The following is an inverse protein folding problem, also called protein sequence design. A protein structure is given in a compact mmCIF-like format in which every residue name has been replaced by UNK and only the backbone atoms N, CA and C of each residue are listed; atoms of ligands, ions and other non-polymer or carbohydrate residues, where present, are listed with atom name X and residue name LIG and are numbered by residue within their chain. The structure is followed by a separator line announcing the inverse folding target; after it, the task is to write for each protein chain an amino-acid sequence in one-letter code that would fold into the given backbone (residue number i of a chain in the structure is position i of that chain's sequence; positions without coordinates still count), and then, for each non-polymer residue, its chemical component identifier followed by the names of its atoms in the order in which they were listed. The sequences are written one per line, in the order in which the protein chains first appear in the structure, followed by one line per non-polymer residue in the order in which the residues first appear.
data_IF_924193582930
#
_entry.id   IF_924193582930
#
_cell.length_a   1.000
_cell.length_b   1.000
_cell.length_c   1.000
_cell.angle_alpha   90.00
_cell.angle_beta   90.00
_cell.angle_gamma   90.00
#
_symmetry.space_group_name_H-M   'P 1'
#
loop_
_entity.id
_entity.type
_entity.pdbx_description
1 polymer ?
#
# COMPACT_ATOMS: atom_id res chain seq x y z
N UNK A 1 -16.97 24.81 18.68
CA UNK A 1 -17.01 23.67 18.63
C UNK A 1 -18.91 23.44 19.28
N UNK A 2 -19.59 22.66 18.74
CA UNK A 2 -20.36 22.13 19.45
C UNK A 2 -20.87 21.80 21.03
N UNK A 3 -21.16 22.82 21.69
CA UNK A 3 -21.35 22.05 23.02
C UNK A 3 -21.80 20.90 23.35
N UNK A 4 -21.39 19.80 23.81
CA UNK A 4 -22.21 18.53 24.39
C UNK A 4 -23.31 18.74 25.12
N UNK A 5 -23.67 19.64 25.92
CA UNK A 5 -24.76 19.55 26.92
C UNK A 5 -25.84 20.84 26.35
N UNK A 6 -25.49 21.66 25.58
CA UNK A 6 -26.38 22.50 25.23
C UNK A 6 -26.45 22.79 23.98
N UNK A 7 -25.34 22.37 23.17
CA UNK A 7 -25.47 21.97 21.83
C UNK A 7 -25.35 23.23 20.99
N UNK A 8 -25.28 24.66 21.45
CA UNK A 8 -24.47 25.75 21.41
C UNK A 8 -23.01 25.83 20.79
N UNK A 9 -22.95 26.55 19.80
CA UNK A 9 -21.76 26.89 19.00
C UNK A 9 -20.56 27.89 19.82
N UNK A 10 -20.66 28.33 20.96
CA UNK A 10 -20.29 29.22 21.99
C UNK A 10 -19.05 29.14 22.89
N UNK A 11 -17.93 28.50 22.55
CA UNK A 11 -17.05 27.95 23.23
C UNK A 11 -15.82 28.72 23.09
N UNK A 12 -14.86 28.63 24.57
CA UNK A 12 -13.53 29.35 24.57
C UNK A 12 -12.47 27.99 24.34
N UNK A 13 -11.39 28.02 24.63
CA UNK A 13 -10.02 27.00 25.05
C UNK A 13 -9.71 27.91 26.27
N UNK A 14 -9.62 26.71 26.91
CA UNK A 14 -8.94 27.64 28.94
C UNK A 14 -7.62 26.86 29.05
N UNK A 15 -7.14 25.54 28.42
CA UNK A 15 -6.26 24.65 28.30
C UNK A 15 -5.97 24.01 27.02
N UNK A 16 -4.58 23.68 26.67
CA UNK A 16 -4.18 23.34 25.41
C UNK A 16 -3.12 22.62 25.82
N UNK A 17 -2.58 21.24 25.40
CA UNK A 17 -1.67 20.50 25.90
C UNK A 17 -1.15 19.05 24.59
N UNK A 18 -0.35 19.26 24.17
CA UNK A 18 -0.10 18.40 23.68
C UNK A 18 0.64 16.90 23.92
N UNK A 19 -0.04 16.05 23.12
CA UNK A 19 0.34 14.69 23.54
C UNK A 19 1.79 14.40 23.45
N UNK A 20 2.62 13.57 24.25
CA UNK A 20 4.07 13.26 23.97
C UNK A 20 4.60 12.80 22.26
N UNK A 21 3.95 12.32 21.84
CA UNK A 21 4.54 11.76 20.48
C UNK A 21 4.18 13.42 19.79
N UNK A 22 3.42 14.52 19.93
CA UNK A 22 2.85 15.44 19.34
C UNK A 22 1.84 15.31 18.33
N UNK A 23 1.61 13.93 18.15
CA UNK A 23 0.45 13.45 16.98
C UNK A 23 -0.95 13.97 17.10
N UNK A 24 -1.44 14.39 18.87
CA UNK A 24 -2.52 14.84 19.05
C UNK A 24 -2.43 16.02 19.95
N UNK A 25 -2.96 16.69 19.74
CA UNK A 25 -3.83 18.43 20.50
C UNK A 25 -5.02 18.15 21.86
N UNK A 26 -4.21 18.02 22.93
CA UNK A 26 -6.12 18.10 23.96
C UNK A 26 -6.32 19.42 24.32
N UNK A 27 -6.96 19.66 23.88
CA UNK A 27 -7.75 21.25 24.28
C UNK A 27 -9.46 20.98 25.19
N UNK A 28 -8.93 21.74 26.36
CA UNK A 28 -9.98 21.44 27.54
C UNK A 28 -10.90 23.03 27.35
N UNK A 29 -12.40 22.45 26.64
CA UNK A 29 -12.94 24.15 25.95
C UNK A 29 -14.25 24.14 27.16
N UNK A 30 -14.76 25.80 27.55
CA UNK A 30 -15.48 25.95 28.54
C UNK A 30 -16.75 26.31 27.35
N UNK A 31 -17.88 26.61 27.80
CA UNK A 31 -19.03 26.64 26.81
C UNK A 31 -19.55 28.09 27.53
N UNK A 32 -19.48 28.98 26.93
CA UNK A 32 -20.23 30.40 27.50
C UNK A 32 -21.47 30.49 27.55
N UNK A 33 -22.44 30.15 27.14
CA UNK A 33 -23.61 29.77 27.15
C UNK A 33 -23.83 29.09 28.84
N UNK A 34 -23.53 27.43 28.58
CA UNK A 34 -23.95 26.74 29.75
C UNK A 34 -23.07 26.85 31.14
N UNK A 35 -21.77 27.38 30.65
CA UNK A 35 -20.41 27.00 31.70
C UNK A 35 -19.88 25.96 31.88
N UNK A 36 -20.58 25.15 31.36
CA UNK A 36 -20.06 23.70 31.51
C UNK A 36 -18.46 23.72 30.81
N UNK A 37 -17.70 22.62 31.25
CA UNK A 37 -16.45 22.23 30.75
C UNK A 37 -16.05 20.59 29.73
N UNK A 38 -15.95 20.89 28.66
CA UNK A 38 -15.76 19.81 28.00
C UNK A 38 -14.40 19.38 27.48
N UNK A 39 -13.99 18.70 26.90
CA UNK A 39 -12.65 18.30 26.09
C UNK A 39 -12.62 18.05 24.48
N UNK A 40 -12.38 18.06 23.69
CA UNK A 40 -11.95 18.15 22.64
C UNK A 40 -10.45 17.76 21.93
N UNK A 41 -10.58 16.80 21.47
CA UNK A 41 -8.76 16.28 20.90
C UNK A 41 -9.06 16.46 18.97
N UNK A 42 -8.04 17.21 19.13
CA UNK A 42 -7.42 17.84 17.52
C UNK A 42 -6.12 16.25 17.24
N UNK A 43 -6.55 15.72 15.91
CA UNK A 43 -5.33 14.91 15.64
C UNK A 43 -5.26 15.29 14.05
N UNK A 44 -3.70 14.87 13.41
CA UNK A 44 -4.09 14.85 12.17
C UNK A 44 -4.89 13.36 11.89
N UNK A 45 -5.59 13.99 10.42
CA UNK A 45 -6.36 12.89 10.15
C UNK A 45 -5.17 11.80 9.33
N UNK A 46 -5.66 10.67 10.10
CA UNK A 46 -5.06 8.97 8.98
C UNK A 46 -5.27 8.82 8.02
N UNK A 47 -4.81 9.58 6.62
CA UNK A 47 -5.30 9.17 5.66
C UNK A 47 -4.73 7.76 4.91
N UNK A 48 -5.69 6.37 4.72
CA UNK A 48 -4.94 5.25 4.04
C UNK A 48 -3.98 5.27 2.98
N UNK A 49 -3.36 4.78 2.97
CA UNK A 49 -2.51 4.42 1.44
C UNK A 49 -3.24 3.36 0.93
N UNK A 50 -3.19 3.46 -0.35
CA UNK A 50 -4.04 2.62 -1.56
C UNK A 50 -3.68 1.56 -2.30
N UNK A 51 -3.95 0.40 -2.48
CA UNK A 51 -3.40 -0.45 -3.45
C UNK A 51 -4.41 -0.72 -4.70
N UNK A 52 -3.69 0.33 -5.84
CA UNK A 52 -4.68 -0.39 -7.13
C UNK A 52 -4.64 -1.45 -7.78
N UNK A 53 -5.94 -2.39 -7.49
CA UNK A 53 -5.90 -3.41 -8.31
C UNK A 53 -5.46 -3.28 -9.88
N UNK A 54 -5.52 -4.64 -11.08
CA UNK A 54 -5.44 -4.64 -11.96
C UNK A 54 -6.59 -4.24 -12.46
N UNK A 55 -7.73 -4.22 -12.00
CA UNK A 55 -9.38 -3.84 -12.20
C UNK A 55 -9.26 -2.40 -12.33
N UNK A 56 -8.28 -1.84 -11.99
CA UNK A 56 -8.32 -0.37 -11.36
C UNK A 56 -9.03 0.15 -9.89
N UNK A 57 -9.93 -1.23 -9.14
CA UNK A 57 -10.64 -0.51 -7.73
C UNK A 57 -9.08 -0.63 -7.09
N UNK A 58 -9.65 0.35 -5.81
CA UNK A 58 -8.84 0.46 -4.97
C UNK A 58 -8.94 -0.04 -3.67
N UNK A 59 -8.34 -0.49 -2.89
CA UNK A 59 -8.23 -1.18 -1.29
C UNK A 59 -6.64 -0.45 -0.83
N UNK A 60 -7.57 -0.56 0.37
CA UNK A 60 -6.18 -0.22 1.87
C UNK A 60 -4.99 -1.01 1.42
N UNK A 61 -4.13 -0.67 1.25
CA UNK A 61 -2.84 -0.75 1.70
C UNK A 61 -3.08 -2.36 3.28
N UNK A 62 -2.59 -3.35 2.57
CA UNK A 62 -2.56 -4.47 4.46
C UNK A 62 -0.98 -5.03 3.92
N UNK A 63 0.10 -4.72 4.81
CA UNK A 63 1.20 -5.49 4.94
C UNK A 63 0.70 -6.74 5.67
N UNK A 64 0.02 -6.92 5.88
CA UNK A 64 -0.45 -8.28 6.36
C UNK A 64 -0.41 -9.20 5.54
N UNK A 65 -1.54 -9.14 4.14
CA UNK A 65 -1.86 -9.44 2.92
C UNK A 65 -0.46 -9.69 2.27
N UNK A 66 0.50 -8.87 2.25
CA UNK A 66 1.64 -9.34 1.42
C UNK A 66 2.62 -10.10 2.14
N UNK A 67 3.03 -10.15 3.15
CA UNK A 67 3.29 -11.15 4.20
C UNK A 67 3.32 -12.53 4.13
N UNK A 68 1.89 -12.55 4.07
CA UNK A 68 0.70 -13.97 4.24
C UNK A 68 1.56 -14.73 2.53
N UNK A 69 1.77 -14.18 1.49
CA UNK A 69 2.10 -14.00 0.35
C UNK A 69 3.30 -14.43 0.13
N UNK A 70 4.51 -13.56 1.04
CA UNK A 70 6.34 -14.23 0.67
C UNK A 70 6.01 -15.18 1.78
N UNK A 71 5.27 -15.61 2.98
CA UNK A 71 5.07 -16.55 3.89
C UNK A 71 4.73 -18.07 2.78
N UNK A 72 4.28 -18.05 2.33
CA UNK A 72 3.85 -19.22 1.36
C UNK A 72 4.64 -19.60 0.31
N UNK A 73 5.12 -18.42 -0.25
CA UNK A 73 6.56 -18.44 -1.12
C UNK A 73 7.52 -19.12 -0.40
N UNK A 74 7.70 -18.95 0.35
CA UNK A 74 9.44 -19.01 0.84
C UNK A 74 9.12 -20.20 1.83
N UNK A 75 7.97 -20.96 2.11
CA UNK A 75 7.73 -22.19 3.22
C UNK A 75 8.38 -23.19 2.12
N UNK A 76 8.76 -23.66 3.76
CA UNK A 76 10.58 -24.65 3.40
C UNK A 76 11.55 -24.29 2.45
N UNK A 77 11.62 -22.84 2.77
CA UNK A 77 13.05 -22.46 2.06
C UNK A 77 13.87 -21.91 3.07
N UNK A 78 15.00 -21.87 2.65
CA UNK A 78 16.21 -21.13 4.17
C UNK A 78 15.52 -19.26 4.35
N UNK A 79 14.57 -18.80 3.45
CA UNK A 79 14.53 -17.40 3.74
C UNK A 79 14.30 -17.08 5.26
N UNK A 80 15.28 -16.53 5.97
CA UNK A 80 14.81 -15.97 7.07
C UNK A 80 13.37 -14.94 7.21
N UNK A 81 12.29 -14.93 8.28
CA UNK A 81 11.30 -14.19 8.06
C UNK A 81 11.89 -13.13 8.20
N UNK A 82 12.83 -12.25 8.98
CA UNK A 82 13.08 -11.08 9.33
C UNK A 82 13.26 -10.68 7.52
N UNK A 83 13.97 -10.67 6.75
CA UNK A 83 14.26 -10.67 5.33
C UNK A 83 12.69 -10.31 5.09
N UNK A 84 11.79 -11.73 4.90
CA UNK A 84 10.79 -11.23 4.66
C UNK A 84 10.02 -9.99 4.79
N UNK A 85 10.23 -9.48 6.42
CA UNK A 85 9.62 -8.55 6.59
C UNK A 85 10.14 -7.06 6.21
N UNK A 86 11.63 -6.98 5.57
CA UNK A 86 12.41 -6.45 5.33
C UNK A 86 11.61 -5.93 3.83
N UNK A 87 11.42 -6.91 2.98
CA UNK A 87 10.60 -6.86 1.37
C UNK A 87 9.57 -6.08 2.21
N UNK A 88 8.90 -6.28 2.60
CA UNK A 88 7.35 -5.36 3.22
C UNK A 88 7.68 -3.87 3.58
N UNK A 89 8.47 -4.00 4.48
CA UNK A 89 8.99 -2.73 4.82
C UNK A 89 9.92 -1.48 4.16
N UNK A 90 10.55 -2.17 2.87
CA UNK A 90 10.84 -1.55 1.59
C UNK A 90 9.16 -0.95 0.47
N UNK A 91 8.32 -1.62 0.74
CA UNK A 91 7.39 -1.36 0.13
C UNK A 91 6.47 -0.60 0.77
N UNK A 92 6.63 -0.63 1.97
CA UNK A 92 5.93 0.57 3.25
C UNK A 92 6.66 1.90 2.43
N UNK A 93 8.35 1.66 2.83
CA UNK A 93 8.90 2.95 2.29
C UNK A 93 8.72 3.55 1.24
N UNK A 94 8.56 2.85 0.27
CA UNK A 94 8.62 3.28 -1.52
C UNK A 94 6.78 4.00 -1.10
N UNK A 95 5.62 3.12 -0.96
CA UNK A 95 4.50 4.32 -0.57
C UNK A 95 4.35 5.28 0.37
N UNK A 96 5.60 5.54 0.86
CA UNK A 96 5.83 6.41 1.71
C UNK A 96 6.04 8.11 1.12
N UNK A 97 6.84 7.77 -0.38
CA UNK A 97 7.18 8.44 -0.86
C UNK A 97 6.49 8.74 -1.89
N UNK A 98 5.12 8.40 -2.47
CA UNK A 98 4.35 8.47 -3.34
C UNK A 98 3.38 9.70 -2.60
N UNK A 99 2.99 10.99 -3.35
CA UNK A 99 2.72 11.82 -3.52
C UNK A 99 0.89 11.69 -3.52
N UNK A 100 0.75 11.16 -3.85
CA UNK A 100 -0.64 10.17 -4.29
C UNK A 100 -1.45 9.45 -3.23
N UNK A 101 -0.63 9.02 -2.69
CA UNK A 101 -0.77 7.48 -1.38
C UNK A 101 -0.81 6.36 -2.14
N UNK A 102 -0.60 6.27 -3.22
CA UNK A 102 -1.33 4.66 -3.94
C UNK A 102 0.08 4.17 -4.63
N UNK A 103 -0.12 2.97 -4.67
CA UNK A 103 0.98 2.08 -4.90
C UNK A 103 -0.18 1.11 -5.89
N UNK A 104 -0.08 0.50 -7.07
CA UNK A 104 -0.19 -0.28 -8.01
C UNK A 104 0.14 -1.65 -7.44
N UNK A 105 -0.23 -2.84 -7.66
CA UNK A 105 -0.73 -4.15 -6.95
C UNK A 105 0.77 -4.47 -8.09
N UNK A 106 0.87 -4.14 -9.53
CA UNK A 106 1.72 -4.56 -10.00
C UNK A 106 3.19 -4.41 -9.75
N UNK A 107 3.25 -3.15 -8.88
CA UNK A 107 4.58 -1.98 -8.81
C UNK A 107 5.05 -2.87 -7.06
N UNK A 108 4.35 -2.93 -6.08
CA UNK A 108 4.19 -4.36 -5.34
C UNK A 108 5.12 -5.76 -5.71
N UNK A 109 4.12 -5.96 -6.63
CA UNK A 109 5.05 -7.71 -7.36
C UNK A 109 6.04 -7.02 -7.83
N UNK A 110 6.64 -6.10 -8.71
CA UNK A 110 8.01 -5.89 -8.98
C UNK A 110 8.68 -5.76 -8.10
N UNK A 111 8.44 -5.19 -7.22
CA UNK A 111 9.59 -5.02 -5.72
C UNK A 111 9.55 -6.25 -4.75
N UNK A 112 8.23 -7.02 -4.91
CA UNK A 112 8.60 -8.59 -4.38
C UNK A 112 9.49 -9.21 -4.80
N UNK A 113 8.84 -9.61 -6.41
CA UNK A 113 9.60 -10.55 -7.28
C UNK A 113 11.34 -9.63 -7.43
N UNK A 114 11.84 -8.81 -7.85
CA UNK A 114 13.23 -8.58 -7.64
C UNK A 114 13.97 -8.64 -6.48
N UNK A 115 13.21 -8.29 -5.23
CA UNK A 115 13.81 -9.54 -3.48
C UNK A 115 13.94 -10.92 -3.60
N UNK A 116 13.08 -11.35 -4.42
CA UNK A 116 13.13 -12.91 -4.08
C UNK A 116 13.89 -13.23 -5.11
N UNK A 117 14.59 -13.26 -6.43
CA UNK A 117 14.96 -13.64 -7.48
C UNK A 117 16.68 -13.03 -6.90
N UNK A 118 16.83 -12.17 -6.06
CA UNK A 118 18.67 -12.31 -5.23
C UNK A 118 18.53 -13.42 -4.18
N UNK A 119 17.24 -13.31 -3.17
CA UNK A 119 17.23 -14.75 -2.39
C UNK A 119 17.02 -15.88 -2.28
N UNK A 120 15.86 -16.46 -3.46
CA UNK A 120 16.11 -17.56 -3.61
C UNK A 120 14.86 -17.95 -4.68
N UNK A 121 15.57 -18.45 -5.87
CA UNK A 121 14.81 -18.93 -7.37
C UNK A 121 13.70 -19.56 -7.12
N UNK A 122 13.46 -20.36 -6.23
CA UNK A 122 12.64 -21.07 -5.78
C UNK A 122 11.38 -20.28 -5.41
N UNK A 123 11.94 -19.47 -4.10
CA UNK A 123 10.37 -18.82 -3.59
C UNK A 123 10.08 -17.66 -4.81
N UNK A 124 10.96 -17.34 -5.38
CA UNK A 124 10.55 -16.52 -6.58
C UNK A 124 9.57 -17.26 -7.51
N UNK A 125 9.93 -18.22 -8.28
CA UNK A 125 9.09 -19.25 -9.01
C UNK A 125 7.62 -19.19 -8.38
N UNK A 126 7.64 -19.42 -7.09
CA UNK A 126 6.66 -19.77 -6.38
C UNK A 126 6.03 -18.45 -6.64
N UNK A 127 6.00 -17.25 -5.76
CA UNK A 127 5.72 -16.18 -5.90
C UNK A 127 5.10 -15.77 -7.62
N UNK A 128 5.90 -15.79 -8.68
CA UNK A 128 5.51 -15.65 -10.27
C UNK A 128 4.53 -16.49 -10.22
N UNK A 129 4.23 -17.93 -10.63
CA UNK A 129 3.32 -18.53 -10.61
C UNK A 129 1.57 -18.20 -10.32
N UNK A 130 1.84 -17.59 -8.68
CA UNK A 130 0.55 -16.78 -8.68
C UNK A 130 0.07 -15.27 -8.72
N UNK A 131 1.22 -14.73 -8.95
CA UNK A 131 1.29 -12.98 -9.25
C UNK A 131 0.98 -12.66 -10.88
N UNK A 132 2.42 -13.33 -11.67
CA UNK A 132 2.27 -13.58 -12.75
C UNK A 132 1.00 -14.33 -13.90
N UNK A 133 -0.27 -14.09 -14.26
CA UNK A 133 -1.04 -14.18 -14.76
C UNK A 133 -0.04 -14.87 -16.60
N UNK A 134 0.68 -16.27 -16.20
CA UNK A 134 1.21 -16.82 -17.28
C UNK A 134 -0.28 -17.12 -18.14
N UNK A 135 0.08 -16.59 -19.87
CA UNK A 135 -1.59 -17.21 -20.35
C UNK A 135 -1.10 -18.76 -20.96
N UNK A 136 -0.35 -19.70 -20.39
CA UNK A 136 -0.31 -20.93 -20.75
C UNK A 136 1.60 -21.06 -19.95
N UNK A 137 1.79 -22.69 -20.39
CA UNK A 137 2.96 -23.23 -19.41
C UNK A 137 3.91 -22.87 -20.17
N UNK A 138 4.36 -22.85 -21.77
CA UNK A 138 5.32 -21.63 -22.31
C UNK A 138 5.92 -21.00 -21.41
N UNK A 139 5.08 -19.61 -21.51
CA UNK A 139 5.61 -18.39 -20.64
C UNK A 139 5.94 -18.52 -19.43
N UNK A 140 5.59 -19.45 -18.70
CA UNK A 140 6.25 -20.08 -17.56
C UNK A 140 7.36 -20.46 -17.50
N UNK A 141 7.58 -21.95 -18.26
CA UNK A 141 9.06 -22.43 -18.73
C UNK A 141 10.08 -21.45 -19.18
N UNK A 142 9.41 -20.38 -20.06
CA UNK A 142 9.96 -19.11 -20.29
C UNK A 142 10.64 -17.92 -19.52
N UNK A 143 10.06 -17.94 -18.27
CA UNK A 143 10.52 -17.31 -17.37
C UNK A 143 11.31 -18.10 -15.91
N UNK A 144 11.04 -18.99 -16.12
CA UNK A 144 12.20 -19.66 -15.57
C UNK A 144 13.33 -20.07 -15.97
N UNK A 145 13.39 -20.11 -17.73
CA UNK A 145 14.91 -20.22 -18.46
C UNK A 145 15.69 -18.93 -18.08
N UNK A 146 15.07 -17.92 -18.18
CA UNK A 146 15.36 -16.33 -18.11
C UNK A 146 15.88 -15.95 -16.78
N UNK A 147 15.48 -16.56 -15.89
CA UNK A 147 15.72 -16.72 -13.95
C UNK A 147 17.16 -17.51 -14.11
N UNK A 148 17.07 -18.43 -14.76
CA UNK A 148 18.34 -19.37 -14.87
C UNK A 148 19.44 -18.78 -15.62
N UNK A 149 19.30 -18.25 -16.46
CA UNK A 149 20.45 -17.38 -17.49
C UNK A 149 20.66 -15.98 -17.08
N UNK A 150 20.30 -15.49 -16.26
CA UNK A 150 20.41 -14.40 -14.87
C UNK A 150 20.44 -13.32 -16.11
N UNK A 151 18.99 -13.09 -17.44
CA UNK A 151 18.61 -12.19 -18.04
C UNK A 151 17.55 -10.79 -17.38
N UNK A 152 18.24 -9.99 -17.44
CA UNK A 152 17.79 -8.56 -17.17
C UNK A 152 16.88 -8.40 -18.25
N UNK A 153 15.80 -8.66 -17.94
CA UNK A 153 14.82 -7.69 -19.38
C UNK A 153 13.52 -8.09 -18.31
N UNK A 154 13.18 -6.90 -17.86
CA UNK A 154 12.26 -5.76 -17.35
C UNK A 154 12.24 -4.75 -18.75
N UNK A 155 10.77 -6.10 -19.37
CA UNK A 155 10.40 -5.69 -20.56
C UNK A 155 9.02 -5.08 -20.47
N UNK A 156 8.92 -3.90 -20.05
CA UNK A 156 8.29 -3.14 -19.91
C UNK A 156 6.84 -3.14 -21.11
N UNK A 157 5.70 -4.32 -21.04
CA UNK A 157 4.74 -4.44 -21.84
C UNK A 157 3.92 -3.15 -21.61
N UNK A 158 4.33 -2.33 -23.14
CA UNK A 158 3.68 -1.18 -23.71
C UNK A 158 1.95 -1.10 -23.64
N UNK A 159 0.83 -0.75 -23.51
CA UNK A 159 -0.47 -0.75 -23.55
C UNK A 159 -0.76 -0.87 -25.19
N UNK A 160 -0.82 -2.22 -25.78
CA UNK A 160 -1.48 -2.16 -27.00
C UNK A 160 -2.40 -0.76 -27.33
N UNK A 161 -2.64 0.14 -27.62
CA UNK A 161 -3.40 1.49 -27.98
C UNK A 161 -4.98 0.68 -28.81
N UNK A 162 -5.60 0.71 -27.85
CA UNK A 162 -6.99 0.24 -28.98
C UNK A 162 -7.26 1.19 -29.93
N UNK A 163 -7.82 0.77 -30.93
CA UNK A 163 -8.24 0.60 -32.48
C UNK A 163 -9.28 1.83 -32.14
N UNK A 164 -8.62 2.60 -32.49
CA UNK A 164 -9.75 3.84 -32.65
C UNK A 164 -10.68 3.76 -33.52
N UNK A 165 -12.06 4.12 -33.94
CA UNK A 165 -12.94 3.95 -34.96
C UNK A 165 -13.10 5.06 -35.93
N UNK A 166 -12.64 4.60 -37.28
CA UNK A 166 -11.88 5.33 -38.34
C UNK A 166 -14.18 6.19 -38.29
N UNK A 167 -14.01 7.48 -37.82
CA UNK A 167 -15.18 8.41 -38.63
C UNK A 167 -15.18 8.47 -40.16
N UNK A 168 -16.18 7.67 -40.94
CA UNK A 168 -15.85 8.12 -42.25
C UNK A 168 -16.10 9.59 -42.63
N UNK A 169 -15.85 10.36 -43.92
CA UNK A 169 -16.87 11.15 -44.24
C UNK A 169 -17.73 10.38 -45.01
N UNK A 170 -19.01 11.08 -44.97
CA UNK A 170 -19.58 11.63 -46.22
C UNK A 170 -20.39 13.20 -45.81
#
# INVERSE_FOLDING_TARGET
MKCPFCALNNDRVVDSRESRDGATIRRRRECLDCGRRFTSYEQIEDIPYLVVKTDGRREEFNRSKILAGLLRACEKRPVPAKLQESIVDEIEKQLHLQEDREISTREIGAIVMAQLRELDPVAYVRFASVYRHFEDVGAFVEEVRNLLEGGDDLEEGEPRAADAPRRGHD
#
